data_IF_792035968297
#
_entry.id   IF_792035968297
#
_cell.length_a   1.000
_cell.length_b   1.000
_cell.length_c   1.000
_cell.angle_alpha   90.00
_cell.angle_beta   90.00
_cell.angle_gamma   90.00
#
_symmetry.space_group_name_H-M   'P 1'
#
loop_
_entity.id
_entity.type
_entity.pdbx_description
1 polymer ?
#
# COMPACT_ATOMS: atom_id res chain seq x y z
N UNK A 1 8.19 8.12 6.21
CA UNK A 1 7.13 6.74 6.21
C UNK A 1 6.70 7.64 4.95
N UNK A 2 6.55 6.75 3.76
CA UNK A 2 5.03 6.84 2.56
C UNK A 2 4.27 7.06 3.04
N UNK A 3 2.95 7.99 2.38
CA UNK A 3 1.80 8.00 2.41
C UNK A 3 1.21 7.88 1.29
N UNK A 4 -0.49 6.85 1.72
CA UNK A 4 -1.31 6.33 0.59
C UNK A 4 -2.61 7.49 0.83
N UNK A 5 -3.00 7.48 -0.37
CA UNK A 5 -4.56 7.53 0.03
C UNK A 5 -5.45 7.06 -1.27
N UNK A 6 -6.78 6.58 -0.55
CA UNK A 6 -7.58 6.18 -1.63
C UNK A 6 -9.34 6.65 -1.44
N UNK A 7 -10.12 7.05 -2.57
CA UNK A 7 -11.15 7.16 -3.00
C UNK A 7 -12.47 6.10 -3.36
N UNK A 8 -13.32 5.94 -2.93
CA UNK A 8 -14.32 5.80 -3.91
C UNK A 8 -15.70 6.30 -3.43
N UNK A 9 -16.49 6.81 -4.35
CA UNK A 9 -17.87 6.91 -4.35
C UNK A 9 -18.37 8.19 -5.73
N UNK A 10 -19.11 8.75 -5.55
CA UNK A 10 -19.63 9.90 -6.27
C UNK A 10 -18.84 10.64 -7.34
N UNK A 11 -17.99 11.45 -6.97
CA UNK A 11 -17.23 12.30 -6.98
C UNK A 11 -16.05 11.65 -7.85
N UNK A 12 -15.24 12.68 -8.61
CA UNK A 12 -14.04 12.76 -9.06
C UNK A 12 -13.50 12.45 -8.67
N UNK A 13 -12.14 10.87 -8.14
CA UNK A 13 -11.30 10.23 -7.65
C UNK A 13 -10.38 11.56 -7.13
N UNK A 14 -9.58 11.98 -8.69
CA UNK A 14 -8.61 12.73 -8.96
C UNK A 14 -8.11 13.75 -8.26
N UNK A 15 -8.90 14.90 -7.95
CA UNK A 15 -9.00 15.91 -7.16
C UNK A 15 -8.86 15.60 -5.96
N UNK A 16 -10.00 14.81 -5.61
CA UNK A 16 -9.96 14.69 -4.25
C UNK A 16 -8.21 13.79 -3.68
N UNK A 17 -7.84 12.19 -4.02
CA UNK A 17 -6.34 12.22 -4.07
C UNK A 17 -5.25 13.13 -4.04
N UNK A 18 -5.16 14.01 -5.09
CA UNK A 18 -4.22 14.69 -5.29
C UNK A 18 -4.51 16.35 -3.79
N UNK A 19 -5.63 16.55 -3.37
CA UNK A 19 -5.49 16.88 -2.43
C UNK A 19 -4.74 16.66 -1.13
N UNK A 20 -5.33 15.15 -0.69
CA UNK A 20 -5.36 14.23 0.62
C UNK A 20 -4.08 13.94 0.63
N UNK A 21 -2.99 13.88 -0.39
CA UNK A 21 -1.81 13.08 -0.18
C UNK A 21 -1.01 14.75 -0.37
N UNK A 22 -1.01 15.68 -0.63
CA UNK A 22 -0.69 17.01 -0.16
C UNK A 22 -0.51 17.45 1.28
N UNK A 23 -1.89 16.98 1.70
CA UNK A 23 -1.94 16.89 3.47
C UNK A 23 -0.72 16.03 3.74
N UNK A 24 -0.23 15.37 3.24
CA UNK A 24 0.29 13.83 3.91
C UNK A 24 1.76 14.00 3.56
N UNK A 25 2.40 14.77 2.07
CA UNK A 25 3.84 14.67 2.13
C UNK A 25 4.20 15.91 2.96
N UNK A 26 3.79 16.71 3.79
CA UNK A 26 4.37 17.54 4.78
C UNK A 26 5.09 16.63 6.20
N UNK A 27 4.47 15.62 6.35
CA UNK A 27 4.73 14.59 7.31
C UNK A 27 6.06 13.84 6.84
N UNK A 28 5.96 13.50 5.64
CA UNK A 28 6.96 12.70 4.71
C UNK A 28 6.32 12.42 3.51
N UNK A 29 7.45 12.13 2.60
CA UNK A 29 7.25 11.97 1.26
C UNK A 29 7.93 12.67 0.26
N UNK A 30 7.35 12.74 -0.48
CA UNK A 30 7.70 13.84 -1.70
C UNK A 30 8.33 13.66 -2.58
N UNK A 31 9.43 12.46 -2.87
CA UNK A 31 10.54 12.45 -3.70
C UNK A 31 9.98 11.16 -4.96
N UNK A 32 8.95 11.07 -4.79
CA UNK A 32 8.11 10.20 -5.86
C UNK A 32 6.57 10.26 -5.37
N UNK A 33 5.59 10.12 -6.10
CA UNK A 33 4.16 10.66 -6.40
C UNK A 33 3.55 9.84 -7.65
N UNK A 34 2.26 9.16 -7.55
CA UNK A 34 1.92 8.37 -8.21
C UNK A 34 0.31 8.06 -7.76
N UNK A 35 -0.34 8.72 -8.84
CA UNK A 35 -2.22 8.11 -8.90
C UNK A 35 -2.33 6.65 -10.22
N UNK A 36 -3.57 6.26 -9.39
CA UNK A 36 -4.04 5.38 -10.31
C UNK A 36 -5.82 5.92 -10.47
N UNK A 37 -6.28 6.11 -11.16
CA UNK A 37 -7.82 5.75 -10.78
C UNK A 37 -8.81 4.99 -12.02
N UNK A 38 -9.82 4.49 -11.97
CA UNK A 38 -10.58 3.54 -12.63
C UNK A 38 -11.85 4.08 -13.12
N UNK A 39 -12.03 4.24 -14.69
CA UNK A 39 -13.27 4.63 -15.52
C UNK A 39 -13.04 3.24 -16.82
N UNK A 40 -14.14 3.54 -16.92
CA UNK A 40 -14.76 2.49 -18.39
C UNK A 40 -14.39 0.96 -18.16
N UNK A 41 -13.94 0.49 -17.15
CA UNK A 41 -12.82 -0.80 -16.67
C UNK A 41 -11.55 -0.62 -17.70
N UNK A 42 -11.23 0.39 -17.42
CA UNK A 42 -9.41 0.62 -17.88
C UNK A 42 -8.98 1.11 -16.64
N UNK A 43 -7.58 1.38 -16.28
CA UNK A 43 -6.87 1.78 -15.10
C UNK A 43 -6.38 3.21 -15.91
N UNK A 44 -6.27 4.52 -15.67
CA UNK A 44 -5.40 5.94 -15.70
C UNK A 44 -4.31 5.87 -15.14
N UNK A 45 -3.24 5.73 -15.32
CA UNK A 45 -2.28 6.01 -14.28
C UNK A 45 -1.05 7.35 -14.31
N UNK A 46 -0.33 7.52 -13.76
CA UNK A 46 0.70 8.83 -13.95
C UNK A 46 1.33 8.48 -12.85
N UNK A 47 2.91 8.65 -13.31
CA UNK A 47 3.72 9.28 -11.46
C UNK A 47 5.20 9.44 -11.80
N UNK A 48 5.64 10.22 -11.15
CA UNK A 48 6.85 11.17 -11.06
C UNK A 48 7.72 11.13 -10.29
N UNK A 49 9.07 11.41 -10.48
CA UNK A 49 9.80 11.72 -9.41
C UNK A 49 9.89 13.10 -9.23
N UNK A 50 9.18 13.37 -7.73
CA UNK A 50 8.45 14.55 -7.37
C UNK A 50 7.55 14.34 -6.53
N UNK A 51 7.28 15.29 -6.08
CA UNK A 51 5.90 15.72 -4.61
C UNK A 51 4.27 15.45 -5.80
N UNK A 52 3.38 15.95 -5.31
CA UNK A 52 1.51 15.83 -6.09
C UNK A 52 1.57 17.01 -7.31
N UNK A 53 2.38 18.44 -6.71
CA UNK A 53 2.42 19.67 -7.66
C UNK A 53 3.25 19.52 -8.62
N UNK A 54 4.24 18.61 -8.57
CA UNK A 54 5.49 17.90 -10.07
C UNK A 54 4.36 16.93 -10.95
N UNK A 55 3.79 16.21 -9.73
CA UNK A 55 2.43 15.51 -10.58
C UNK A 55 1.81 16.02 -11.32
N UNK A 56 0.91 16.82 -10.97
CA UNK A 56 0.10 17.75 -11.92
C UNK A 56 0.54 18.86 -12.94
N UNK A 57 1.59 19.00 -12.68
CA UNK A 57 2.64 20.19 -13.46
C UNK A 57 2.90 19.20 -14.72
N UNK A 58 3.26 18.02 -14.65
CA UNK A 58 3.88 17.04 -15.24
C UNK A 58 3.31 15.70 -16.36
N UNK A 59 1.80 15.84 -15.43
CA UNK A 59 0.70 14.80 -15.91
C UNK A 59 -0.57 15.29 -16.27
N UNK A 60 -1.85 14.53 -17.02
CA UNK A 60 -2.49 14.98 -16.85
C UNK A 60 -3.40 14.26 -15.62
N UNK A 61 -2.76 13.80 -14.73
CA UNK A 61 -3.67 13.35 -13.57
C UNK A 61 -4.41 14.04 -12.76
N UNK A 62 -4.71 15.32 -12.86
CA UNK A 62 -5.52 16.23 -12.45
C UNK A 62 -7.59 16.19 -13.49
N UNK A 63 -6.99 15.83 -14.38
CA UNK A 63 -7.58 15.49 -15.02
C UNK A 63 -8.33 13.92 -15.57
N UNK A 64 -7.75 13.15 -14.87
CA UNK A 64 -8.15 11.58 -14.79
C UNK A 64 -9.33 11.26 -14.37
N UNK A 65 -10.48 10.75 -15.14
CA UNK A 65 -11.76 9.96 -14.83
C UNK A 65 -11.72 9.67 -13.87
N UNK A 66 -13.07 9.20 -13.44
CA UNK A 66 -13.55 7.65 -12.33
C UNK A 66 -13.61 8.18 -11.40
N UNK A 67 -14.52 7.41 -10.75
CA UNK A 67 -14.73 7.71 -9.38
C UNK A 67 -14.04 7.03 -8.37
N UNK A 68 -13.05 6.05 -8.14
CA UNK A 68 -12.38 5.29 -7.78
C UNK A 68 -10.73 5.19 -8.04
N UNK A 69 -10.25 5.20 -7.12
CA UNK A 69 -8.58 5.30 -7.00
C UNK A 69 -7.69 5.45 -6.14
N UNK A 70 -6.56 5.15 -5.77
CA UNK A 70 -5.17 5.47 -4.95
C UNK A 70 -4.22 6.39 -5.75
N UNK A 71 -3.34 6.85 -4.27
CA UNK A 71 -2.24 7.47 -4.68
C UNK A 71 -1.39 7.27 -3.55
N UNK A 72 0.15 7.47 -4.04
CA UNK A 72 0.97 7.22 -2.97
C UNK A 72 2.04 8.51 -3.60
N UNK A 73 2.86 8.30 -1.93
CA UNK A 73 3.78 9.59 -2.14
C UNK A 73 5.23 8.52 -1.35
N UNK A 74 6.18 8.95 -1.55
CA UNK A 74 6.99 8.57 -0.73
C UNK A 74 8.42 9.51 -0.92
N UNK A 75 9.30 8.94 0.69
CA UNK A 75 10.42 9.29 0.67
C UNK A 75 12.05 8.66 0.00
N UNK A 76 12.56 9.43 -0.87
CA UNK A 76 13.65 8.63 -1.30
C UNK A 76 13.07 7.75 -2.44
N UNK A 77 13.65 8.64 -3.73
CA UNK A 77 13.70 7.32 -5.03
C UNK A 77 14.71 7.79 -6.24
N UNK A 78 15.40 6.83 -7.14
CA UNK A 78 16.11 7.58 -8.07
C UNK A 78 15.42 7.52 -8.89
N UNK A 79 14.20 6.10 -9.41
CA UNK A 79 14.05 4.89 -10.38
C UNK A 79 12.72 5.47 -10.53
N UNK A 80 11.99 6.27 -11.16
CA UNK A 80 11.00 6.28 -11.88
C UNK A 80 9.86 4.70 -12.09
N UNK A 81 10.73 3.61 -12.21
CA UNK A 81 10.48 2.20 -11.96
C UNK A 81 9.86 1.85 -10.58
N UNK A 82 10.75 2.50 -9.77
CA UNK A 82 10.42 2.28 -8.10
C UNK A 82 9.15 2.77 -7.95
N UNK A 83 8.32 3.81 -8.62
CA UNK A 83 7.51 4.63 -7.85
C UNK A 83 6.33 3.77 -8.21
N UNK A 84 5.56 4.04 -7.41
CA UNK A 84 3.94 3.73 -7.10
C UNK A 84 3.06 4.64 -7.78
N UNK A 85 1.96 4.12 -8.26
CA UNK A 85 1.61 2.54 -8.25
C UNK A 85 2.26 1.94 -9.38
N UNK A 86 2.21 0.49 -8.88
CA UNK A 86 2.81 -0.74 -9.99
C UNK A 86 1.98 -1.04 -10.26
N UNK A 87 1.46 -1.72 -11.73
CA UNK A 87 0.44 -1.92 -12.69
C UNK A 87 1.15 -3.37 -13.20
N UNK A 88 -0.11 -4.35 -12.74
CA UNK A 88 -0.44 -5.85 -13.89
C UNK A 88 -1.34 -6.15 -14.29
N UNK A 89 -1.61 -6.06 -15.47
CA UNK A 89 -3.16 -6.60 -16.54
C UNK A 89 -3.91 -5.17 -16.15
N UNK A 90 -5.36 -5.23 -15.44
CA UNK A 90 -6.35 -4.81 -14.81
C UNK A 90 -5.86 -4.53 -13.33
N UNK A 91 -4.75 -4.39 -12.64
CA UNK A 91 -4.76 -3.66 -11.32
C UNK A 91 -3.74 -3.38 -11.43
N UNK A 92 -3.83 -2.52 -10.03
CA UNK A 92 -2.58 -0.92 -9.74
C UNK A 92 -2.86 -1.54 -8.34
N UNK A 93 -1.31 -1.69 -7.49
CA UNK A 93 -1.19 -1.56 -6.42
C UNK A 93 -0.38 -0.43 -5.62
N UNK A 94 -0.51 0.27 -4.37
CA UNK A 94 0.33 1.07 -3.32
C UNK A 94 0.64 -0.28 -1.95
N UNK A 95 1.53 0.21 -1.51
CA UNK A 95 2.04 -0.46 -0.62
C UNK A 95 2.99 0.71 0.18
N UNK A 96 2.84 1.01 1.34
CA UNK A 96 3.58 1.41 2.41
C UNK A 96 4.21 0.01 3.52
N UNK A 97 5.76 0.42 3.40
CA UNK A 97 6.19 -0.46 4.52
C UNK A 97 8.20 -0.91 3.79
N UNK A 98 8.41 -2.05 4.34
CA UNK A 98 9.69 -2.08 4.35
C UNK A 98 9.93 -3.97 4.64
N UNK A 99 10.88 -4.43 3.90
CA UNK A 99 11.20 -5.67 3.95
C UNK A 99 12.79 -5.81 5.09
N UNK A 100 13.19 -5.20 5.24
CA UNK A 100 14.33 -4.22 5.97
C UNK A 100 14.22 -5.64 7.37
N UNK A 101 15.36 -5.89 7.68
CA UNK A 101 15.54 -6.94 8.43
C UNK A 101 15.26 -8.46 8.09
N UNK A 102 14.98 -8.78 6.98
CA UNK A 102 14.82 -10.01 6.01
C UNK A 102 15.61 -11.00 5.62
N UNK A 103 16.77 -10.05 5.50
CA UNK A 103 18.29 -10.66 5.20
C UNK A 103 18.82 -12.04 5.96
N UNK A 104 19.30 -12.83 5.36
CA UNK A 104 19.48 -14.32 6.19
C UNK A 104 18.59 -14.99 6.81
N UNK A 105 17.40 -14.58 6.66
CA UNK A 105 15.95 -15.15 7.32
C UNK A 105 15.14 -16.34 6.11
N UNK A 106 14.52 -17.23 7.33
CA UNK A 106 13.79 -18.12 6.41
C UNK A 106 13.16 -17.51 5.26
N UNK A 107 12.52 -15.99 5.67
CA UNK A 107 10.92 -15.35 4.64
C UNK A 107 12.43 -14.86 3.69
N UNK A 108 13.31 -14.18 3.81
CA UNK A 108 14.05 -14.18 2.32
C UNK A 108 14.12 -15.02 1.12
N UNK A 109 13.98 -16.46 1.81
CA UNK A 109 13.77 -17.78 1.07
C UNK A 109 12.97 -17.61 0.31
N UNK A 110 11.50 -17.55 1.03
CA UNK A 110 10.37 -17.75 0.78
C UNK A 110 9.90 -16.53 -0.07
N UNK A 111 10.05 -15.85 -0.07
CA UNK A 111 10.38 -14.34 -0.82
C UNK A 111 10.92 -14.87 -2.36
N UNK A 112 12.10 -14.69 -2.08
CA UNK A 112 12.79 -15.41 -3.72
C UNK A 112 12.34 -16.81 -4.26
N UNK A 113 11.78 -17.72 -3.49
CA UNK A 113 11.16 -19.00 -4.15
C UNK A 113 9.75 -18.18 -4.46
N UNK A 114 9.05 -17.37 -4.63
CA UNK A 114 7.89 -16.99 -5.34
C UNK A 114 8.17 -16.03 -6.14
N UNK A 115 9.41 -15.34 -6.22
CA UNK A 115 10.03 -14.80 -7.27
C UNK A 115 10.38 -15.30 -8.44
N UNK A 116 11.24 -16.57 -7.82
CA UNK A 116 11.49 -17.29 -9.20
C UNK A 116 10.39 -17.53 -9.59
N UNK A 117 9.51 -18.61 -9.02
CA UNK A 117 8.31 -19.23 -9.05
C UNK A 117 7.04 -18.05 -10.50
N UNK A 118 7.24 -16.92 -9.95
CA UNK A 118 6.72 -15.92 -10.61
C UNK A 118 7.62 -15.45 -12.41
N UNK A 119 8.42 -15.90 -12.01
CA UNK A 119 9.22 -15.67 -13.64
C UNK A 119 9.49 -16.94 -14.23
N UNK A 120 9.51 -18.41 -13.84
CA UNK A 120 9.05 -19.54 -14.52
C UNK A 120 8.07 -19.24 -14.74
N UNK A 121 6.78 -18.98 -14.59
CA UNK A 121 5.21 -18.69 -15.11
C UNK A 121 5.54 -17.36 -15.89
N UNK A 122 6.32 -16.81 -16.94
CA UNK A 122 6.03 -15.74 -17.84
C UNK A 122 5.95 -14.36 -17.24
N UNK A 123 6.27 -14.33 -15.84
CA UNK A 123 5.73 -12.75 -15.29
C UNK A 123 6.93 -11.61 -15.68
N UNK A 124 6.87 -10.82 -16.08
CA UNK A 124 7.84 -9.55 -16.39
C UNK A 124 8.33 -8.52 -14.98
N UNK A 125 9.39 -8.55 -14.83
CA UNK A 125 9.28 -7.80 -13.69
C UNK A 125 10.14 -5.89 -14.27
N UNK A 126 8.99 -5.13 -14.17
CA UNK A 126 9.38 -3.66 -14.39
C UNK A 126 10.08 -3.02 -13.75
N UNK A 127 10.01 -3.39 -12.58
CA UNK A 127 10.85 -2.90 -11.52
C UNK A 127 12.50 -3.34 -11.10
N UNK A 128 13.01 -3.89 -12.50
CA UNK A 128 14.48 -5.05 -11.96
C UNK A 128 15.05 -4.14 -12.75
N UNK A 129 16.24 -4.32 -11.53
CA UNK A 129 17.88 -3.43 -11.49
C UNK A 129 19.15 -4.10 -11.44
N UNK A 130 20.03 -3.99 -11.87
CA UNK A 130 21.36 -4.98 -12.02
C UNK A 130 21.74 -4.51 -10.22
N UNK A 131 21.59 -6.14 -9.22
CA UNK A 131 21.96 -6.01 -8.46
C UNK A 131 22.42 -7.71 -7.66
N UNK A 132 23.80 -7.78 -7.84
CA UNK A 132 24.32 -9.11 -7.52
C UNK A 132 23.88 -9.41 -5.62
N UNK A 133 23.80 -8.17 -4.84
CA UNK A 133 23.31 -8.41 -3.67
C UNK A 133 22.18 -7.97 -3.16
N UNK A 134 21.06 -7.62 -4.04
CA UNK A 134 19.54 -7.59 -3.80
C UNK A 134 18.96 -8.10 -2.87
N UNK A 135 18.45 -7.59 -1.65
CA UNK A 135 17.36 -8.76 -0.75
C UNK A 135 16.17 -9.73 -1.60
N UNK A 136 15.76 -9.02 -2.90
CA UNK A 136 14.57 -9.86 -3.54
C UNK A 136 15.37 -10.01 -4.74
N UNK A 137 16.07 -11.07 -5.25
CA UNK A 137 15.94 -11.02 -6.43
C UNK A 137 15.34 -12.33 -7.55
N UNK A 138 15.60 -12.51 -9.00
CA UNK A 138 15.76 -13.47 -9.47
C UNK A 138 16.81 -14.25 -9.62
N UNK A 139 16.71 -15.62 -9.30
CA UNK A 139 17.95 -16.29 -8.89
C UNK A 139 19.08 -16.77 -9.87
N UNK A 140 20.26 -16.31 -9.67
CA UNK A 140 21.17 -16.56 -10.43
C UNK A 140 21.39 -15.35 -11.79
N UNK A 141 20.20 -14.45 -11.87
CA UNK A 141 20.74 -13.59 -12.81
C UNK A 141 21.16 -12.24 -12.72
N UNK A 142 21.49 -11.96 -11.31
CA UNK A 142 21.74 -10.52 -10.81
C UNK A 142 21.26 -9.58 -10.52
N UNK A 143 19.56 -9.74 -10.70
CA UNK A 143 18.74 -8.67 -10.97
C UNK A 143 17.98 -8.97 -9.42
N UNK A 144 18.05 -7.56 -8.97
CA UNK A 144 17.42 -7.30 -8.14
C UNK A 144 16.06 -6.31 -8.00
N UNK A 145 14.81 -6.40 -7.45
CA UNK A 145 13.09 -6.22 -7.92
C UNK A 145 12.93 -4.99 -6.56
N UNK A 146 12.26 -4.24 -6.84
CA UNK A 146 11.47 -3.50 -6.11
C UNK A 146 9.91 -4.66 -5.37
N UNK A 147 10.23 -4.29 -3.87
CA UNK A 147 9.44 -5.39 -3.02
C UNK A 147 7.74 -5.25 -3.44
N UNK A 148 7.05 -4.02 -3.44
CA UNK A 148 5.54 -4.61 -4.34
C UNK A 148 5.82 -4.86 -5.33
N UNK A 149 6.35 -5.03 -6.35
CA UNK A 149 6.10 -5.35 -7.78
C UNK A 149 5.63 -6.95 -7.60
N UNK A 150 6.10 -8.13 -7.02
CA UNK A 150 6.18 -9.39 -6.60
C UNK A 150 5.08 -9.71 -5.73
N UNK A 151 4.52 -8.62 -4.91
CA UNK A 151 2.99 -8.86 -4.64
C UNK A 151 1.88 -8.63 -5.22
N UNK A 152 1.77 -8.15 -6.25
CA UNK A 152 0.88 -7.55 -7.04
C UNK A 152 0.88 -8.53 -7.94
N UNK A 153 2.24 -9.23 -8.42
CA UNK A 153 2.14 -10.46 -9.42
C UNK A 153 1.93 -11.67 -9.04
N UNK A 154 2.46 -11.83 -7.80
CA UNK A 154 1.57 -12.72 -7.07
C UNK A 154 -0.51 -13.06 -6.69
N UNK A 155 -0.63 -11.97 -6.78
CA UNK A 155 -1.63 -11.57 -6.78
C UNK A 155 -2.51 -11.84 -7.69
N UNK A 156 -1.77 -11.11 -8.78
CA UNK A 156 -2.58 -11.58 -10.20
C UNK A 156 -2.80 -13.13 -10.32
N UNK A 157 -1.73 -13.43 -10.23
CA UNK A 157 -1.20 -15.31 -10.19
C UNK A 157 -2.26 -15.85 -9.66
N UNK A 158 -2.97 -15.49 -8.58
CA UNK A 158 -3.79 -15.99 -7.92
C UNK A 158 -5.18 -15.36 -8.23
N UNK A 159 -5.62 -14.55 -8.26
CA UNK A 159 -6.98 -13.79 -8.94
C UNK A 159 -7.16 -14.66 -10.17
N UNK A 160 -5.77 -14.71 -11.24
CA UNK A 160 -6.35 -15.75 -12.44
C UNK A 160 -6.44 -17.26 -12.01
N UNK A 161 -6.26 -17.87 -10.83
CA UNK A 161 -6.56 -19.15 -10.53
C UNK A 161 -8.16 -19.14 -10.00
N UNK A 162 -8.89 -18.00 -10.11
CA UNK A 162 -9.92 -17.95 -9.72
C UNK A 162 -10.09 -17.33 -7.91
N UNK A 163 -9.20 -16.79 -7.36
CA UNK A 163 -9.56 -16.23 -5.90
C UNK A 163 -9.76 -15.20 -6.40
N UNK A 164 -10.94 -14.55 -5.29
CA UNK A 164 -10.86 -12.92 -5.26
C UNK A 164 -9.93 -12.06 -5.22
N UNK A 165 -9.87 -10.98 -5.35
CA UNK A 165 -9.11 -9.81 -5.11
C UNK A 165 -8.27 -9.51 -3.66
N UNK A 166 -9.38 -9.99 -2.79
CA UNK A 166 -9.34 -10.10 -1.43
C UNK A 166 -8.77 -10.90 -1.02
N UNK A 167 -9.06 -11.85 -1.56
CA UNK A 167 -8.49 -13.61 -0.73
C UNK A 167 -6.77 -13.59 -1.53
N UNK A 168 -6.70 -12.99 -2.88
CA UNK A 168 -5.35 -13.36 -4.14
C UNK A 168 -4.71 -12.18 -3.12
N UNK A 169 -4.68 -10.98 -2.51
CA UNK A 169 -3.83 -10.38 -1.87
C UNK A 169 -3.81 -10.80 -0.40
N UNK A 170 -4.81 -11.33 0.05
CA UNK A 170 -3.90 -11.53 1.69
C UNK A 170 -3.25 -13.16 1.55
N UNK A 171 -3.34 -13.35 0.51
CA UNK A 171 -2.32 -14.63 0.34
C UNK A 171 -1.19 -14.42 0.21
N UNK A 172 -0.86 -13.17 -0.85
CA UNK A 172 0.31 -12.80 -1.67
C UNK A 172 0.97 -12.21 0.21
N UNK A 173 0.35 -11.74 0.57
CA UNK A 173 1.06 -10.90 2.13
C UNK A 173 1.30 -11.88 3.06
N UNK A 174 0.67 -13.22 3.17
CA UNK A 174 0.70 -14.31 3.58
C UNK A 174 2.37 -15.05 3.76
N UNK A 175 2.58 -14.79 1.85
CA UNK A 175 3.96 -15.74 1.76
C UNK A 175 4.85 -14.07 1.43
N UNK A 176 4.86 -12.97 1.35
CA UNK A 176 5.15 -11.19 1.10
C UNK A 176 4.76 -10.87 2.56
N UNK A 177 4.94 -11.42 4.13
CA UNK A 177 4.67 -10.92 5.02
C UNK A 177 5.84 -9.69 5.42
N UNK A 178 5.55 -8.72 6.18
CA UNK A 178 6.34 -7.74 6.58
C UNK A 178 5.46 -6.61 7.38
N UNK A 179 6.54 -5.61 7.40
CA UNK A 179 5.81 -4.23 7.83
C UNK A 179 5.17 -3.45 7.25
N UNK A 180 3.70 -4.17 6.60
CA UNK A 180 3.57 -3.55 5.27
C UNK A 180 1.87 -3.44 5.68
N UNK A 181 1.34 -1.66 4.55
CA UNK A 181 -0.34 -2.13 4.42
C UNK A 181 -0.39 -2.13 2.82
N UNK A 182 -1.07 -3.10 1.64
CA UNK A 182 -1.25 -2.62 0.67
C UNK A 182 -2.70 -2.28 0.34
N UNK A 183 -3.08 -1.43 -0.66
CA UNK A 183 -3.94 -1.12 -1.51
C UNK A 183 -4.19 -1.32 -2.93
N UNK A 184 -5.06 -1.97 -3.03
CA UNK A 184 -5.07 -2.54 -4.80
C UNK A 184 -6.36 -1.65 -4.91
N UNK A 185 -6.96 -1.56 -6.32
CA UNK A 185 -8.04 -1.67 -7.21
C UNK A 185 -7.41 -2.12 -8.45
N UNK A 186 -8.80 -2.61 -8.69
CA UNK A 186 -9.08 -3.71 -10.46
C UNK A 186 -10.02 -2.64 -10.98
N UNK A 187 -9.44 -2.92 -12.23
CA UNK A 187 -10.73 -1.93 -13.25
C UNK A 187 -11.49 -3.04 -13.77
N UNK A 188 -11.86 -4.40 -13.39
CA UNK A 188 -13.29 -5.35 -13.36
C UNK A 188 -14.37 -4.89 -12.35
N UNK A 189 -13.61 -4.27 -11.21
CA UNK A 189 -14.17 -4.34 -9.72
C UNK A 189 -14.37 -2.88 -9.57
N UNK A 190 -14.67 -1.21 -10.52
CA UNK A 190 -14.26 -0.19 -10.55
C UNK A 190 -15.15 0.92 -9.68
N UNK A 191 -15.62 -0.41 -8.50
CA UNK A 191 -16.12 0.62 -7.42
C UNK A 191 -15.54 -0.02 -5.81
N UNK A 192 -14.65 -0.75 -5.95
CA UNK A 192 -13.81 -1.43 -5.08
C UNK A 192 -12.60 -0.96 -4.71
N UNK A 193 -12.65 -0.78 -3.73
CA UNK A 193 -10.51 -0.77 -3.09
C UNK A 193 -10.28 -2.11 -2.02
N UNK A 194 -9.62 -2.64 -2.35
CA UNK A 194 -8.91 -3.67 -1.73
C UNK A 194 -7.71 -3.34 -0.67
N UNK A 195 -8.08 -3.48 0.43
CA UNK A 195 -7.19 -3.17 1.51
C UNK A 195 -6.56 -4.55 2.34
N UNK A 196 -5.09 -4.20 2.39
CA UNK A 196 -5.03 -5.32 3.19
C UNK A 196 -3.67 -4.69 4.56
N UNK A 197 -3.59 -4.65 5.94
CA UNK A 197 -3.18 -4.23 6.31
C UNK A 197 -2.49 -5.18 7.31
N UNK A 198 -1.15 -5.17 7.26
CA UNK A 198 -0.20 -6.08 8.80
C UNK A 198 0.00 -5.04 9.62
N UNK A 199 1.18 -4.18 9.76
CA UNK A 199 1.59 -3.51 10.77
C UNK A 199 0.96 -2.03 10.32
N UNK A 200 1.13 -1.39 9.39
CA UNK A 200 1.83 0.02 8.86
C UNK A 200 -0.17 0.57 8.89
N UNK A 201 -0.26 2.12 9.44
CA UNK A 201 -1.15 2.72 9.56
C UNK A 201 -2.24 2.70 8.38
N UNK A 202 -3.55 2.31 8.66
CA UNK A 202 -4.32 2.78 7.38
C UNK A 202 -5.58 3.26 7.78
N UNK A 203 -6.26 4.24 7.91
CA UNK A 203 -7.57 4.77 8.55
C UNK A 203 -8.68 4.82 7.06
N UNK A 204 -10.27 4.50 7.24
CA UNK A 204 -11.15 5.28 6.76
C UNK A 204 -12.19 6.06 7.46
N UNK A 205 -12.73 6.66 6.75
CA UNK A 205 -13.65 7.83 6.84
C UNK A 205 -14.60 7.60 5.76
N UNK A 206 -15.96 7.53 6.33
CA UNK A 206 -17.51 7.24 5.34
C UNK A 206 -18.14 8.43 5.64
N UNK A 207 -18.76 9.06 4.75
CA UNK A 207 -19.45 9.82 3.77
C UNK A 207 -20.84 9.83 3.48
N UNK A 208 -21.68 9.69 3.71
CA UNK A 208 -22.85 9.10 2.32
C UNK A 208 -22.31 8.05 1.99
N UNK A 209 -22.57 8.44 0.39
CA UNK A 209 -22.26 7.22 -0.72
C UNK A 209 -20.34 6.91 -1.09
N UNK A 210 -19.86 7.74 0.30
CA UNK A 210 -17.87 8.05 0.43
C UNK A 210 -17.46 7.59 0.87
N UNK A 211 -16.40 7.00 0.68
CA UNK A 211 -15.25 6.54 1.42
C UNK A 211 -14.23 6.46 0.87
N UNK A 212 -13.19 7.03 1.93
CA UNK A 212 -11.87 7.57 2.18
C UNK A 212 -11.15 6.80 2.61
N UNK A 213 -9.62 6.38 2.45
CA UNK A 213 -8.75 5.58 3.32
C UNK A 213 -7.54 6.80 3.02
N UNK A 214 -6.77 6.41 4.45
CA UNK A 214 -5.51 7.30 4.17
C UNK A 214 -4.73 6.24 5.71
N UNK A 215 -3.07 7.00 5.16
CA UNK A 215 -2.23 6.64 6.16
C UNK A 215 -2.06 7.10 7.39
N UNK A 216 -2.80 8.28 6.99
CA UNK A 216 -3.22 9.64 8.41
C UNK A 216 -4.50 9.65 8.36
N UNK A 217 -4.88 10.13 9.31
CA UNK A 217 -6.67 10.80 9.50
C UNK A 217 -6.36 12.33 9.10
N UNK A 218 -5.16 12.89 9.11
CA UNK A 218 -4.95 14.45 8.61
C UNK A 218 -4.86 14.34 7.18
N UNK A 219 -5.08 13.67 6.26
CA UNK A 219 -5.34 13.58 5.06
C UNK A 219 -6.57 13.43 4.60
N UNK A 220 -7.47 13.71 5.71
CA UNK A 220 -9.05 13.24 5.28
C UNK A 220 -9.63 14.59 4.75
N UNK A 221 -10.58 15.30 3.57
CA UNK A 221 -10.96 16.83 3.82
C UNK A 221 -11.70 17.24 4.92
N UNK A 222 -10.91 18.75 5.18
CA UNK A 222 -11.45 19.35 6.56
C UNK A 222 -13.10 19.79 6.44
N UNK A 223 -13.64 20.13 5.11
CA UNK A 223 -15.10 20.15 5.07
C UNK A 223 -15.57 19.50 4.81
N UNK A 224 -15.36 18.15 4.78
CA UNK A 224 -16.50 17.04 5.13
C UNK A 224 -16.49 16.52 6.69
N UNK A 225 -17.98 16.72 7.42
CA UNK A 225 -17.57 15.81 8.43
C UNK A 225 -18.38 14.84 8.14
N UNK A 226 -17.37 13.72 8.69
CA UNK A 226 -17.18 12.15 8.26
C UNK A 226 -18.48 11.80 9.20
N UNK A 227 -19.55 10.40 9.41
CA UNK A 227 -20.23 10.50 9.83
C UNK A 227 -19.75 9.02 10.54
N UNK A 228 -18.37 8.53 10.42
CA UNK A 228 -17.61 7.31 11.09
C UNK A 228 -16.03 7.66 10.55
N UNK A 229 -15.39 7.32 11.02
CA UNK A 229 -13.92 7.18 10.88
C UNK A 229 -13.49 5.96 12.12
N UNK A 230 -12.67 5.23 11.29
CA UNK A 230 -11.69 4.25 11.98
C UNK A 230 -10.49 3.98 11.47
N UNK A 231 -9.11 3.36 11.86
CA UNK A 231 -8.28 2.56 12.04
C UNK A 231 -8.97 0.98 11.10
N UNK A 232 -8.62 0.80 10.25
CA UNK A 232 -8.81 -0.55 9.34
C UNK A 232 -8.32 -1.39 10.29
N UNK A 233 -8.44 -2.81 10.69
CA UNK A 233 -8.02 -4.28 11.41
C UNK A 233 -6.53 -4.76 10.48
N UNK A 234 -5.70 -5.14 11.44
CA UNK A 234 -4.58 -5.34 11.32
C UNK A 234 -5.02 -6.72 10.87
N UNK A 235 -4.14 -7.65 9.56
CA UNK A 235 -3.96 -9.12 9.21
C UNK A 235 -5.25 -9.73 8.62
N UNK A 236 -6.00 -8.99 8.66
CA UNK A 236 -6.91 -8.79 7.30
C UNK A 236 -7.49 -8.24 6.13
N UNK A 237 -7.84 -8.94 5.45
CA UNK A 237 -8.50 -7.96 4.08
C UNK A 237 -9.61 -7.26 4.31
N UNK A 238 -9.77 -5.80 3.71
CA UNK A 238 -10.59 -5.30 3.89
C UNK A 238 -10.98 -4.94 2.19
N UNK A 239 -12.50 -5.03 1.68
CA UNK A 239 -12.97 -4.34 0.62
C UNK A 239 -13.60 -2.74 0.96
N UNK A 240 -13.77 -1.76 0.05
CA UNK A 240 -13.87 -0.45 0.53
C UNK A 240 -14.74 -0.30 -0.71
N UNK A 241 -15.83 -0.28 -0.33
CA UNK A 241 -16.95 0.29 -1.31
C UNK A 241 -17.54 1.77 -1.22
N UNK A 242 -18.24 2.28 -1.91
CA UNK A 242 -18.80 3.65 -1.76
C UNK A 242 -19.60 3.78 -0.83
N UNK A 243 -19.46 4.39 0.55
CA UNK A 243 -20.54 4.46 1.46
C UNK A 243 -20.21 3.36 2.64
N UNK A 244 -19.04 2.89 2.30
CA UNK A 244 -19.16 1.53 3.25
C UNK A 244 -18.07 0.68 3.10
N UNK A 245 -17.25 -0.27 4.39
CA UNK A 245 -16.30 -1.00 4.01
C UNK A 245 -16.53 -2.40 4.36
N UNK A 246 -16.32 -3.60 4.31
CA UNK A 246 -16.17 -5.15 4.86
C UNK A 246 -15.14 -5.78 5.18
N UNK A 247 -15.28 -5.52 6.45
CA UNK A 247 -13.80 -7.00 7.15
C UNK A 247 -14.12 -8.12 6.44
N UNK A 248 -13.53 -8.95 5.58
CA UNK A 248 -13.63 -9.75 4.67
C UNK A 248 -13.17 -11.14 6.21
N UNK A 249 -13.42 -12.30 5.43
CA UNK A 249 -12.81 -13.55 6.31
C UNK A 249 -11.85 -14.13 5.80
N UNK A 250 -10.91 -13.69 4.83
CA UNK A 250 -9.86 -13.33 4.39
C UNK A 250 -8.31 -13.20 5.35
N UNK A 251 -7.67 -13.76 5.61
CA UNK A 251 -6.56 -13.46 6.64
C UNK A 251 -5.18 -13.12 5.75
N UNK A 252 -3.80 -12.90 6.58
CA UNK A 252 -2.90 -13.16 6.17
C UNK A 252 -2.23 -14.18 6.90
N UNK A 253 -2.04 -15.04 6.71
CA UNK A 253 -1.08 -16.36 7.62
C UNK A 253 0.45 -16.19 7.98
N UNK A 254 0.76 -16.77 8.92
CA UNK A 254 2.03 -16.68 9.12
C UNK A 254 2.84 -15.36 10.16
N UNK A 255 1.59 -14.39 10.39
CA UNK A 255 1.67 -13.35 11.42
C UNK A 255 1.26 -13.59 12.38
N UNK A 256 2.23 -13.24 13.69
CA UNK A 256 1.60 -13.55 15.06
C UNK A 256 1.46 -12.40 14.90
N UNK A 257 0.18 -10.94 15.44
CA UNK A 257 -0.14 -9.78 16.39
C UNK A 257 0.02 -10.11 17.70
N UNK A 258 0.84 -9.77 18.44
CA UNK A 258 1.02 -10.34 20.05
C UNK A 258 0.01 -9.43 20.38
N UNK A 259 -1.32 -9.48 21.16
CA UNK A 259 -2.22 -9.10 21.49
C UNK A 259 -1.53 -8.18 22.88
N UNK A 260 -2.03 -7.22 22.77
CA UNK A 260 -1.43 -6.22 23.52
C UNK A 260 -2.34 -6.73 25.35
N UNK A 261 -1.38 -7.41 26.00
CA UNK A 261 -1.73 -7.70 27.28
C UNK A 261 -1.61 -6.66 28.42
N UNK A 262 -2.20 -6.44 29.42
CA UNK A 262 -1.50 -5.08 30.35
C UNK A 262 -0.43 -5.22 31.00
N UNK A 263 0.18 -6.45 30.90
CA UNK A 263 1.42 -6.48 31.02
C UNK A 263 2.93 -5.60 30.08
N UNK A 264 2.23 -5.94 28.82
CA UNK A 264 2.99 -5.13 27.75
C UNK A 264 2.63 -3.50 27.84
N UNK A 265 1.27 -3.66 28.08
CA UNK A 265 1.33 -2.18 27.80
C UNK A 265 1.54 -1.71 29.27
N UNK A 266 1.83 -2.04 30.75
CA UNK A 266 2.41 -1.64 31.72
C UNK A 266 4.01 -1.10 31.40
N UNK A 267 5.01 -2.29 30.47
CA UNK A 267 5.99 -2.06 30.35
C UNK A 267 5.98 -0.38 29.16
N UNK A 268 5.12 -0.81 28.62
CA UNK A 268 5.93 0.31 27.26
C UNK A 268 4.78 1.47 27.81
N UNK A 269 4.29 1.70 28.88
CA UNK A 269 3.75 2.69 29.44
C UNK A 269 5.11 3.45 30.54
N UNK A 270 5.71 2.25 31.11
CA UNK A 270 6.78 3.08 31.91
C UNK A 270 7.91 3.02 31.19
N UNK A 271 8.30 2.33 29.74
CA UNK A 271 9.35 2.87 29.06
C UNK A 271 9.12 4.28 27.99
N UNK A 272 7.95 4.63 28.10
CA UNK A 272 7.70 5.93 27.54
C UNK A 272 7.71 7.51 28.71
N UNK A 273 6.91 7.10 30.20
CA UNK A 273 7.09 7.65 30.93
C UNK A 273 8.78 8.48 31.15
N UNK A 274 9.92 7.03 31.37
CA UNK A 274 11.41 6.94 31.59
C UNK A 274 11.86 7.60 30.40
N UNK A 275 11.63 7.60 28.89
CA UNK A 275 11.94 8.37 27.61
C UNK A 275 11.34 10.12 27.88
N UNK A 276 10.55 10.38 28.85
CA UNK A 276 9.69 11.50 28.55
C UNK A 276 10.42 12.25 29.50
N UNK A 277 10.70 11.68 31.24
CA UNK A 277 11.80 12.33 32.15
C UNK A 277 12.77 12.34 31.79
N UNK A 278 13.95 11.62 31.01
CA UNK A 278 14.90 10.88 31.25
C UNK A 278 15.35 11.56 29.33
N UNK A 279 15.18 11.53 28.63
CA UNK A 279 15.27 11.39 27.19
C UNK A 279 15.55 10.21 26.26
N UNK A 280 15.88 10.27 25.23
CA UNK A 280 15.95 9.27 24.30
C UNK A 280 17.59 8.83 24.65
N UNK A 281 18.29 9.51 25.06
CA UNK A 281 19.84 9.32 24.98
C UNK A 281 20.13 8.35 25.87
N UNK A 282 19.04 7.41 26.74
CA UNK A 282 19.26 5.88 27.85
C UNK A 282 18.53 4.75 27.43
N UNK A 283 18.38 4.81 25.59
CA UNK A 283 18.24 3.44 25.17
C UNK A 283 19.08 3.36 24.03
N UNK A 284 20.29 2.54 23.96
CA UNK A 284 21.21 1.86 23.39
C UNK A 284 20.45 0.61 23.29
#
# INVERSE_FOLDING_TARGET
MCNIAGYTGSRRAAPILLEMIKKQEYIDGSLSTGIATIHDGKLYTAKVLGNADTLIEKTDALNFPGTTGIIHSRPGNDMLEHAHPFVCGKSALVLNGTTRGLKDTPLEKQWNDAINMLYENGYEFKSAYKSENALLQIKGLGIGLHDTEPILLLEDYYAKQGMSHSEALARSLSTFNGDTVSVLINADTSDKIFVTRLTRPMNVALNGDESFIASTELAFPEDIDFEYTASLPTCRACEITPGGFEVTKHRVEGMSVERITPAIFAEAYERMTDILKNGWEHFD
#
